data_IF_004858689525
#
_entry.id   IF_004858689525
#
_cell.length_a   1.000
_cell.length_b   1.000
_cell.length_c   1.000
_cell.angle_alpha   90.00
_cell.angle_beta   90.00
_cell.angle_gamma   90.00
#
_symmetry.space_group_name_H-M   'P 1'
#
loop_
_entity.id
_entity.type
_entity.pdbx_description
1 polymer ?
#
# COMPACT_ATOMS: atom_id res chain seq x y z
N UNK A 1 -10.17 -32.83 -21.11
CA UNK A 1 -9.07 -32.44 -20.81
C UNK A 1 -9.03 -31.78 -19.73
N UNK A 2 -9.05 -32.23 -18.41
CA UNK A 2 -8.96 -31.57 -16.78
C UNK A 2 -7.87 -30.93 -16.65
N UNK A 3 -7.72 -30.02 -16.28
CA UNK A 3 -6.89 -29.03 -15.85
C UNK A 3 -7.46 -28.36 -14.37
N UNK A 4 -7.17 -29.70 -13.35
CA UNK A 4 -7.31 -28.95 -11.68
C UNK A 4 -6.11 -28.43 -11.23
N UNK A 5 -6.38 -27.47 -10.94
CA UNK A 5 -5.15 -26.89 -10.63
C UNK A 5 -5.28 -25.72 -9.48
N UNK A 6 -5.68 -25.55 -8.43
CA UNK A 6 -5.92 -24.55 -7.13
C UNK A 6 -4.47 -24.69 -6.56
N UNK A 7 -3.12 -24.08 -7.56
CA UNK A 7 -2.16 -24.10 -6.47
C UNK A 7 -2.29 -23.00 -5.94
N UNK A 8 -2.53 -22.39 -4.34
CA UNK A 8 -2.14 -21.50 -3.48
C UNK A 8 -0.58 -21.46 -3.44
N UNK A 9 0.38 -20.41 -4.04
CA UNK A 9 1.79 -20.03 -3.49
C UNK A 9 2.50 -21.30 -3.05
N UNK A 10 3.20 -21.96 -3.12
CA UNK A 10 3.84 -22.77 -1.97
C UNK A 10 4.60 -22.31 -1.75
N UNK A 11 3.92 -21.42 -0.06
CA UNK A 11 5.26 -20.59 1.22
C UNK A 11 6.56 -21.31 0.89
N UNK A 12 6.42 -22.14 0.53
CA UNK A 12 8.29 -23.40 1.19
C UNK A 12 8.79 -22.62 0.22
N UNK A 13 8.39 -22.61 -1.13
CA UNK A 13 9.13 -22.02 -2.37
C UNK A 13 10.10 -20.28 -2.19
N UNK A 14 9.48 -19.43 -1.35
CA UNK A 14 10.02 -18.25 -0.69
C UNK A 14 10.68 -18.80 0.31
N UNK A 15 11.54 -19.85 1.11
CA UNK A 15 12.04 -19.94 1.83
C UNK A 15 13.40 -20.04 1.87
N UNK A 16 13.68 -20.48 0.41
CA UNK A 16 15.80 -20.82 -0.01
C UNK A 16 16.43 -21.72 -0.32
N UNK A 17 17.14 -21.63 -0.23
CA UNK A 17 17.63 -23.56 -0.45
C UNK A 17 17.91 -24.42 0.32
N UNK A 18 17.26 -25.59 -0.36
CA UNK A 18 16.62 -27.12 -0.04
C UNK A 18 17.89 -27.77 1.01
N UNK A 19 18.70 -27.40 1.23
CA UNK A 19 19.87 -27.63 2.19
C UNK A 19 19.84 -27.18 3.70
N UNK A 20 18.80 -26.05 3.82
CA UNK A 20 18.93 -25.53 5.22
C UNK A 20 17.27 -26.35 5.47
N UNK A 21 16.42 -27.03 4.73
CA UNK A 21 15.11 -27.50 5.31
C UNK A 21 15.77 -28.49 6.47
N UNK A 22 16.81 -29.46 6.29
CA UNK A 22 17.57 -30.77 6.67
C UNK A 22 17.27 -30.61 8.45
N UNK A 23 17.14 -29.55 8.85
CA UNK A 23 16.81 -29.40 10.35
C UNK A 23 15.35 -28.32 10.60
N UNK A 24 14.17 -28.80 10.28
CA UNK A 24 13.69 -28.20 10.82
C UNK A 24 13.34 -28.34 12.39
N UNK A 25 13.65 -27.09 13.12
CA UNK A 25 13.34 -27.39 14.70
C UNK A 25 11.96 -27.86 14.66
N UNK A 26 11.78 -28.66 15.99
CA UNK A 26 10.61 -29.62 16.22
C UNK A 26 9.80 -28.54 17.34
N UNK A 27 9.45 -27.70 16.96
CA UNK A 27 9.11 -26.73 17.56
C UNK A 27 7.64 -26.01 16.58
N UNK A 28 6.71 -25.46 17.34
CA UNK A 28 5.71 -24.93 16.68
C UNK A 28 5.89 -23.44 17.64
N UNK A 29 5.49 -22.36 16.47
CA UNK A 29 5.19 -21.09 16.99
C UNK A 29 4.01 -20.54 16.80
N UNK A 30 3.48 -19.84 17.77
CA UNK A 30 2.43 -19.29 17.98
C UNK A 30 2.10 -18.21 18.66
N UNK A 31 0.80 -17.14 17.98
CA UNK A 31 0.56 -16.30 19.36
C UNK A 31 0.26 -16.67 20.94
N UNK A 32 1.21 -16.06 21.72
CA UNK A 32 0.51 -16.59 23.57
C UNK A 32 -0.88 -15.26 23.21
N UNK A 33 -2.06 -16.10 23.39
CA UNK A 33 -3.35 -15.82 23.41
C UNK A 33 -3.81 -16.03 25.15
N UNK A 34 -2.60 -16.61 26.08
CA UNK A 34 -3.43 -16.48 27.45
C UNK A 34 -2.50 -16.24 28.72
N UNK A 35 -2.60 -16.35 29.39
CA UNK A 35 -1.57 -15.80 30.51
C UNK A 35 -0.70 -16.43 30.91
N UNK A 36 -1.29 -18.10 31.00
CA UNK A 36 -0.03 -18.93 31.39
C UNK A 36 0.82 -19.06 30.47
N UNK A 37 0.78 -19.02 28.76
CA UNK A 37 1.77 -19.44 27.95
C UNK A 37 2.70 -17.26 28.33
N UNK A 38 2.05 -16.44 27.97
CA UNK A 38 2.69 -15.41 28.80
C UNK A 38 3.56 -15.44 30.33
N UNK A 39 3.27 -15.81 31.13
CA UNK A 39 3.90 -15.95 32.27
C UNK A 39 5.14 -17.26 32.08
N UNK A 40 4.73 -18.45 31.21
CA UNK A 40 6.41 -19.12 30.90
C UNK A 40 7.14 -18.08 29.98
N UNK A 41 6.84 -17.68 29.15
CA UNK A 41 7.23 -16.68 28.22
C UNK A 41 8.10 -15.65 29.04
N UNK A 42 7.08 -14.57 30.15
CA UNK A 42 8.30 -13.75 30.77
C UNK A 42 8.98 -14.36 32.04
N UNK A 43 8.88 -15.85 32.07
CA UNK A 43 9.84 -16.51 33.04
C UNK A 43 10.93 -17.14 32.64
N UNK A 44 11.08 -16.89 31.07
CA UNK A 44 12.38 -17.31 30.05
C UNK A 44 12.94 -16.45 29.74
N UNK A 45 12.33 -14.91 29.80
CA UNK A 45 12.48 -13.76 29.81
C UNK A 45 13.90 -13.45 31.01
N UNK A 46 12.96 -13.78 32.26
CA UNK A 46 13.55 -13.24 33.41
C UNK A 46 14.91 -14.13 33.33
N UNK A 47 15.20 -15.19 33.61
CA UNK A 47 16.33 -16.34 33.44
C UNK A 47 17.23 -15.98 32.67
N UNK A 48 16.61 -15.72 31.43
CA UNK A 48 18.07 -15.27 30.50
C UNK A 48 18.24 -13.54 30.23
N UNK A 49 17.52 -12.68 30.39
CA UNK A 49 18.10 -10.93 31.01
C UNK A 49 18.78 -10.72 32.30
N UNK A 50 18.17 -11.15 33.20
CA UNK A 50 18.63 -10.61 34.95
C UNK A 50 19.27 -11.60 35.34
N UNK A 51 19.00 -13.23 35.18
CA UNK A 51 19.90 -13.81 35.93
C UNK A 51 21.05 -14.32 34.72
N UNK A 52 21.10 -14.79 34.13
CA UNK A 52 22.44 -15.35 33.43
C UNK A 52 23.17 -14.09 32.51
N UNK A 53 22.38 -12.89 32.13
CA UNK A 53 22.87 -11.57 31.30
C UNK A 53 23.27 -10.58 32.15
N UNK A 54 22.86 -10.49 33.28
CA UNK A 54 22.54 -9.77 34.01
C UNK A 54 22.19 -7.78 33.50
N UNK A 55 21.40 -7.80 32.61
CA UNK A 55 20.84 -6.73 31.69
C UNK A 55 20.24 -5.93 32.14
N UNK A 56 19.16 -6.67 33.64
CA UNK A 56 18.47 -5.61 34.02
C UNK A 56 18.55 -6.49 35.52
N UNK A 57 18.41 -5.25 36.86
CA UNK A 57 18.46 -5.83 38.01
C UNK A 57 17.54 -6.50 38.59
N UNK A 58 16.45 -6.39 38.43
CA UNK A 58 15.31 -7.18 39.05
C UNK A 58 14.36 -7.74 38.08
N UNK A 59 14.03 -7.21 36.96
CA UNK A 59 12.83 -7.63 36.08
C UNK A 59 13.42 -7.08 34.65
N UNK A 60 13.07 -7.35 33.61
CA UNK A 60 12.76 -6.74 31.80
C UNK A 60 11.45 -6.38 31.65
N UNK A 61 10.60 -5.93 32.44
CA UNK A 61 9.51 -5.63 31.86
C UNK A 61 9.49 -4.44 32.00
N UNK A 62 8.87 -3.84 30.76
CA UNK A 62 8.45 -2.54 30.30
C UNK A 62 6.97 -2.32 29.78
N UNK A 63 6.48 -0.92 29.69
CA UNK A 63 5.08 -0.85 29.68
C UNK A 63 4.93 -0.99 28.11
N UNK A 64 5.46 -1.99 27.19
CA UNK A 64 4.82 -2.48 25.86
C UNK A 64 4.28 -4.03 26.80
N UNK A 65 4.87 -4.36 27.81
CA UNK A 65 4.11 -5.80 28.43
C UNK A 65 2.95 -5.62 28.20
N UNK A 66 2.39 -4.34 28.34
CA UNK A 66 0.72 -4.30 28.66
C UNK A 66 0.44 -3.26 27.78
N UNK A 67 0.82 -3.29 26.97
CA UNK A 67 0.02 -2.58 25.47
C UNK A 67 -0.47 -3.76 24.63
N UNK A 68 -1.77 -3.57 24.77
CA UNK A 68 -2.88 -4.35 23.95
C UNK A 68 -2.90 -4.80 22.42
N UNK A 69 -1.78 -3.80 22.11
CA UNK A 69 -1.42 -3.73 20.49
C UNK A 69 -0.13 -4.69 20.58
N UNK A 70 0.64 -5.15 21.49
CA UNK A 70 1.91 -6.05 21.59
C UNK A 70 1.39 -7.08 21.12
N UNK A 71 2.09 -7.93 20.44
CA UNK A 71 1.72 -9.27 19.57
C UNK A 71 2.97 -10.21 20.61
N UNK A 72 2.77 -11.00 21.23
CA UNK A 72 3.62 -12.07 21.68
C UNK A 72 3.95 -13.59 20.93
N UNK A 73 5.19 -13.92 20.49
CA UNK A 73 4.99 -15.21 19.35
C UNK A 73 6.00 -16.11 20.69
N UNK A 74 5.59 -17.17 20.78
CA UNK A 74 6.14 -18.57 21.42
C UNK A 74 6.55 -19.42 20.52
N UNK A 75 7.58 -20.17 20.78
CA UNK A 75 8.00 -21.44 20.69
C UNK A 75 8.04 -22.98 21.61
N UNK A 76 6.83 -23.69 20.86
CA UNK A 76 6.72 -24.76 21.78
C UNK A 76 7.40 -25.60 21.09
N UNK A 77 7.80 -26.33 22.45
CA UNK A 77 8.53 -28.21 21.36
C UNK A 77 7.69 -29.17 21.51
N UNK A 78 7.75 -30.03 20.94
CA UNK A 78 6.98 -31.32 21.25
C UNK A 78 5.90 -31.55 22.29
N UNK A 79 6.51 -31.43 23.64
CA UNK A 79 5.88 -31.53 24.69
C UNK A 79 4.77 -30.66 25.20
N UNK A 80 4.48 -29.48 24.43
CA UNK A 80 3.99 -28.25 24.31
C UNK A 80 4.61 -27.32 25.43
N UNK A 81 5.67 -27.13 25.66
CA UNK A 81 6.58 -26.41 26.85
C UNK A 81 6.98 -25.15 25.93
N UNK A 82 7.26 -24.09 26.50
CA UNK A 82 7.96 -22.94 26.03
C UNK A 82 8.95 -22.77 26.13
N UNK A 83 9.62 -22.74 25.04
CA UNK A 83 11.22 -23.29 25.11
C UNK A 83 11.84 -21.47 24.18
N UNK A 84 10.79 -20.55 24.04
CA UNK A 84 11.08 -19.38 23.17
C UNK A 84 10.28 -18.35 23.13
N UNK A 85 10.60 -17.20 23.00
CA UNK A 85 9.18 -16.39 22.28
C UNK A 85 10.46 -14.94 21.95
N UNK A 86 9.38 -13.86 21.05
CA UNK A 86 9.43 -12.34 21.00
C UNK A 86 8.74 -11.77 20.75
N UNK A 87 8.37 -10.42 21.08
CA UNK A 87 7.97 -9.93 21.16
C UNK A 87 8.13 -8.28 20.05
N UNK A 88 7.04 -8.02 19.74
CA UNK A 88 6.88 -7.14 18.48
C UNK A 88 5.56 -6.26 19.17
N UNK A 89 5.57 -5.39 18.25
CA UNK A 89 4.28 -3.79 18.58
C UNK A 89 4.65 -2.63 17.55
N UNK A 90 3.66 -1.77 18.38
CA UNK A 90 4.08 -0.42 17.31
C UNK A 90 5.12 0.47 18.42
N UNK A 91 6.14 1.08 17.85
CA UNK A 91 7.44 2.02 18.62
C UNK A 91 6.86 2.78 18.93
N UNK A 92 5.64 3.63 19.28
CA UNK A 92 5.28 4.66 20.21
C UNK A 92 3.71 4.20 20.85
N UNK A 93 3.25 5.21 21.41
CA UNK A 93 1.91 5.04 22.03
C UNK A 93 0.60 5.23 21.75
N UNK A 94 1.43 6.01 20.02
CA UNK A 94 0.25 7.38 19.57
C UNK A 94 -0.41 6.60 18.35
N UNK A 95 -1.01 6.00 17.68
CA UNK A 95 -1.91 6.16 16.71
C UNK A 95 -0.39 5.12 15.77
N UNK A 96 -1.43 3.57 15.75
CA UNK A 96 0.00 2.83 15.04
C UNK A 96 0.13 3.37 13.52
N UNK A 97 1.36 3.65 12.74
CA UNK A 97 1.80 4.31 11.88
C UNK A 97 2.18 3.50 11.09
N UNK A 98 2.30 2.27 10.94
CA UNK A 98 3.13 1.14 10.64
C UNK A 98 5.11 1.20 10.95
N UNK A 99 5.13 1.94 11.95
CA UNK A 99 6.22 1.35 12.58
C UNK A 99 6.40 0.46 13.91
N UNK A 100 6.92 -0.38 13.66
CA UNK A 100 7.13 -1.38 14.79
C UNK A 100 8.49 -1.84 14.88
N UNK A 101 8.55 -2.53 16.67
CA UNK A 101 9.97 -2.76 17.08
C UNK A 101 9.84 -4.20 17.44
N UNK A 102 10.50 -4.79 17.05
CA UNK A 102 10.47 -6.27 17.69
C UNK A 102 12.00 -6.31 19.10
N UNK A 103 11.85 -6.97 20.05
CA UNK A 103 12.10 -7.69 20.94
C UNK A 103 12.27 -8.57 22.14
N UNK A 104 12.38 -8.50 22.94
CA UNK A 104 12.84 -9.56 24.18
C UNK A 104 13.13 -10.73 23.48
N UNK A 105 14.16 -11.32 22.71
CA UNK A 105 14.32 -13.03 21.74
C UNK A 105 14.87 -13.58 22.81
N UNK A 106 13.97 -14.29 23.04
CA UNK A 106 14.73 -15.83 24.06
C UNK A 106 14.45 -17.20 23.30
N UNK A 107 15.35 -17.83 23.78
CA UNK A 107 15.68 -19.10 23.46
C UNK A 107 16.04 -19.88 24.67
N UNK A 108 15.25 -21.31 25.36
CA UNK A 108 16.07 -21.74 26.42
C UNK A 108 16.56 -22.83 25.83
N UNK A 109 18.11 -22.67 26.91
CA UNK A 109 19.10 -23.47 26.39
C UNK A 109 19.11 -24.99 26.38
N UNK A 110 19.38 -25.97 25.64
CA UNK A 110 19.48 -27.19 26.00
C UNK A 110 18.44 -27.83 24.95
N UNK A 111 17.09 -27.20 24.45
CA UNK A 111 16.53 -27.88 23.42
C UNK A 111 17.09 -28.39 21.68
N UNK A 112 17.52 -29.57 21.67
CA UNK A 112 18.17 -29.71 20.22
C UNK A 112 18.61 -28.82 19.55
N UNK A 113 19.31 -28.30 19.87
CA UNK A 113 20.62 -27.56 18.77
C UNK A 113 20.17 -25.62 18.66
N UNK A 114 20.34 -24.79 19.61
CA UNK A 114 19.88 -23.31 20.01
C UNK A 114 20.04 -22.57 18.49
N UNK A 115 20.44 -23.23 17.58
CA UNK A 115 20.85 -22.19 16.65
C UNK A 115 19.26 -22.36 15.39
N UNK A 116 18.50 -22.94 15.61
CA UNK A 116 17.08 -23.20 15.00
C UNK A 116 16.03 -22.55 15.53
N UNK A 117 15.50 -22.40 16.52
CA UNK A 117 14.28 -21.32 17.71
C UNK A 117 14.46 -20.48 17.26
N UNK A 118 15.65 -19.32 17.82
CA UNK A 118 15.84 -18.18 17.36
C UNK A 118 15.89 -17.60 15.98
N UNK A 119 16.08 -18.50 15.42
CA UNK A 119 16.21 -18.08 13.71
C UNK A 119 14.72 -17.90 13.28
N UNK A 120 14.03 -18.86 13.70
CA UNK A 120 12.70 -19.10 13.73
C UNK A 120 11.35 -18.36 14.41
N UNK A 121 11.96 -17.75 15.68
CA UNK A 121 11.15 -16.57 16.08
C UNK A 121 11.14 -15.07 14.85
N UNK A 122 12.56 -15.04 14.75
CA UNK A 122 12.33 -13.86 14.25
C UNK A 122 11.96 -13.89 13.14
N UNK A 123 12.28 -14.73 12.32
CA UNK A 123 11.33 -14.74 10.85
C UNK A 123 9.82 -15.06 11.06
N UNK A 124 9.32 -15.84 12.08
CA UNK A 124 7.77 -15.37 12.52
C UNK A 124 7.64 -14.11 12.72
N UNK A 125 8.70 -13.17 13.56
CA UNK A 125 7.99 -12.00 13.75
C UNK A 125 7.86 -11.08 12.53
N UNK A 126 8.66 -11.43 11.84
CA UNK A 126 8.69 -10.44 10.80
C UNK A 126 7.82 -10.76 9.82
N UNK A 127 7.18 -12.03 9.29
CA UNK A 127 5.78 -12.42 8.78
C UNK A 127 4.81 -11.71 9.49
N UNK A 128 4.99 -11.54 10.73
CA UNK A 128 3.49 -11.21 11.45
C UNK A 128 3.45 -9.48 11.04
N UNK A 129 4.64 -9.13 11.43
CA UNK A 129 4.80 -7.59 10.77
C UNK A 129 4.16 -6.90 9.66
N UNK A 130 4.77 -8.19 9.01
CA UNK A 130 4.33 -7.83 7.10
C UNK A 130 2.79 -8.08 6.86
N UNK A 131 2.32 -8.83 7.81
CA UNK A 131 0.98 -9.47 7.51
C UNK A 131 -0.05 -7.94 8.56
N UNK A 132 0.67 -7.30 9.64
CA UNK A 132 -0.01 -6.08 9.87
C UNK A 132 -0.01 -5.17 9.12
N UNK A 133 0.85 -5.35 8.21
CA UNK A 133 0.96 -3.96 7.48
C UNK A 133 2.05 -2.82 7.60
N UNK A 134 3.00 -3.34 8.46
CA UNK A 134 3.97 -2.81 9.09
C UNK A 134 4.82 -2.35 7.96
N UNK A 135 5.46 -1.18 7.78
CA UNK A 135 6.65 -0.29 6.45
C UNK A 135 7.51 -0.43 6.96
N UNK A 136 7.87 0.14 8.82
CA UNK A 136 9.11 0.02 9.11
C UNK A 136 9.47 -0.94 10.77
N UNK A 137 10.05 -1.69 10.35
CA UNK A 137 10.44 -2.86 11.37
C UNK A 137 11.88 -3.13 11.79
N UNK A 138 12.08 -2.54 13.49
CA UNK A 138 13.00 -2.51 13.81
C UNK A 138 13.61 -3.15 15.10
N UNK A 139 15.03 -3.51 15.59
CA UNK A 139 15.10 -4.29 16.65
C UNK A 139 16.06 -3.66 17.62
N UNK A 140 16.09 -3.42 18.54
CA UNK A 140 17.52 -3.13 19.55
C UNK A 140 18.62 -4.40 20.08
N UNK A 141 19.35 -4.66 19.29
CA UNK A 141 19.86 -6.04 19.14
C UNK A 141 21.46 -5.61 20.00
N UNK A 142 21.75 -6.47 20.41
CA UNK A 142 23.64 -6.78 21.46
C UNK A 142 23.88 -7.29 20.36
N UNK A 143 25.16 -6.21 20.50
CA UNK A 143 26.22 -6.49 19.67
C UNK A 143 26.78 -7.83 19.95
N UNK A 144 26.77 -8.67 20.03
CA UNK A 144 27.42 -9.86 20.17
C UNK A 144 26.10 -10.62 19.07
N UNK A 145 25.18 -10.13 18.84
CA UNK A 145 23.83 -11.02 18.53
C UNK A 145 23.54 -10.35 16.68
N UNK A 146 24.40 -9.25 16.28
CA UNK A 146 24.61 -8.79 15.43
C UNK A 146 24.84 -9.73 13.65
N UNK A 147 25.87 -10.24 13.89
CA UNK A 147 25.82 -11.09 12.92
C UNK A 147 24.71 -12.25 12.71
N UNK A 148 23.95 -13.00 13.62
CA UNK A 148 23.26 -13.73 13.45
C UNK A 148 21.84 -12.74 12.72
N UNK A 149 21.50 -12.05 13.43
CA UNK A 149 20.56 -11.23 12.45
C UNK A 149 20.66 -10.64 11.40
N UNK A 150 21.81 -10.31 11.02
CA UNK A 150 22.50 -9.39 9.31
C UNK A 150 22.40 -11.11 8.52
N UNK A 151 22.80 -12.30 9.20
CA UNK A 151 22.68 -13.33 8.52
C UNK A 151 20.40 -13.68 8.03
N UNK A 152 20.03 -13.08 8.91
CA UNK A 152 18.58 -13.50 9.00
C UNK A 152 18.12 -12.22 7.70
N UNK A 153 19.06 -11.16 6.99
CA UNK A 153 18.47 -10.48 6.15
C UNK A 153 18.13 -9.02 6.87
N UNK A 154 18.99 -8.84 8.16
CA UNK A 154 18.79 -7.54 8.84
C UNK A 154 20.05 -6.43 8.25
N UNK A 155 19.57 -5.11 8.39
CA UNK A 155 21.09 -4.42 8.14
C UNK A 155 20.85 -3.41 9.38
N UNK A 156 21.93 -2.66 9.82
CA UNK A 156 22.57 -2.13 10.51
C UNK A 156 22.08 -0.66 10.17
N UNK A 157 21.65 0.16 11.58
CA UNK A 157 21.07 0.74 10.81
C UNK A 157 21.89 2.12 12.22
N UNK A 158 21.88 2.22 13.54
CA UNK A 158 23.30 3.17 14.37
C UNK A 158 23.18 2.06 15.60
N UNK A 159 24.70 2.14 15.90
CA UNK A 159 24.68 1.83 17.53
C UNK A 159 23.73 2.91 18.66
N UNK A 160 23.30 2.03 19.54
CA UNK A 160 22.60 2.32 20.72
C UNK A 160 22.95 1.89 22.24
N UNK A 161 22.71 2.38 23.17
CA UNK A 161 22.86 1.73 24.65
C UNK A 161 21.48 1.27 25.34
N UNK A 162 21.60 -0.16 25.86
CA UNK A 162 20.42 -0.02 26.41
C UNK A 162 20.82 -0.87 27.60
N UNK A 163 20.02 -0.51 29.15
CA UNK A 163 20.72 -0.83 29.90
C UNK A 163 22.23 -0.53 30.27
N UNK A 164 22.27 0.66 29.88
CA UNK A 164 24.06 0.82 30.22
C UNK A 164 25.18 -0.23 29.23
N UNK A 165 24.72 -1.50 28.60
CA UNK A 165 25.29 -2.10 27.67
C UNK A 165 25.42 -1.58 26.23
N UNK A 166 26.13 -1.41 25.33
CA UNK A 166 25.89 -1.43 24.00
C UNK A 166 25.64 -2.48 23.29
N UNK A 167 24.54 -1.70 22.13
CA UNK A 167 23.82 -2.41 21.28
C UNK A 167 24.00 -1.95 19.72
N UNK A 168 22.75 -2.08 18.80
CA UNK A 168 23.00 -2.08 17.52
C UNK A 168 21.31 -2.34 17.77
N UNK A 169 20.61 -1.18 16.75
CA UNK A 169 19.49 -0.71 16.28
C UNK A 169 19.69 -0.89 14.86
N UNK A 170 19.18 -2.19 14.45
CA UNK A 170 18.87 -2.86 12.85
C UNK A 170 17.19 -2.76 12.67
N UNK A 171 17.34 -3.12 11.55
CA UNK A 171 16.08 -2.48 10.47
C UNK A 171 16.14 -4.09 9.70
N UNK A 172 14.46 -5.03 9.45
CA UNK A 172 14.42 -5.39 8.54
C UNK A 172 14.05 -4.95 7.11
N UNK A 173 14.48 -5.03 5.98
CA UNK A 173 14.23 -4.56 4.75
C UNK A 173 12.57 -4.74 4.52
N UNK A 174 11.61 -4.26 4.39
CA UNK A 174 10.20 -4.64 3.99
C UNK A 174 10.02 -3.70 2.82
N UNK A 175 10.15 -4.64 1.84
CA UNK A 175 9.75 -4.08 0.31
C UNK A 175 8.44 -4.50 -0.46
N UNK A 176 7.17 -4.30 0.22
CA UNK A 176 5.83 -4.27 0.14
C UNK A 176 5.49 -3.56 -0.94
N UNK A 177 5.85 -1.78 -0.62
CA UNK A 177 5.19 -0.85 -1.42
C UNK A 177 6.27 -0.99 -2.85
N UNK A 178 7.28 -1.04 -2.61
CA UNK A 178 7.69 -1.24 -3.95
C UNK A 178 7.56 -2.36 -4.80
N UNK A 179 7.51 -3.39 -4.41
CA UNK A 179 6.79 -4.90 -4.95
C UNK A 179 5.52 -4.28 -5.24
N UNK A 180 4.57 -3.77 -4.60
CA UNK A 180 3.16 -3.62 -5.05
C UNK A 180 3.48 -2.34 -6.27
N UNK A 181 4.06 -1.31 -6.20
CA UNK A 181 4.12 -0.40 -7.31
C UNK A 181 4.66 -0.94 -8.57
N UNK A 182 5.66 -1.60 -8.46
CA UNK A 182 6.19 -2.43 -9.73
C UNK A 182 5.31 -3.77 -10.53
N UNK A 183 4.64 -4.04 -9.58
CA UNK A 183 3.99 -5.34 -9.91
C UNK A 183 2.83 -4.76 -11.49
N UNK A 184 2.45 -3.05 -10.82
CA UNK A 184 0.97 -2.71 -11.27
C UNK A 184 1.80 -1.75 -12.44
N UNK A 185 2.75 -1.34 -12.32
CA UNK A 185 3.32 -0.63 -13.12
C UNK A 185 4.22 -0.09 -14.38
N UNK A 186 5.49 -1.26 -13.81
CA UNK A 186 6.48 -1.53 -13.97
C UNK A 186 6.92 -1.55 -15.70
N UNK A 187 6.22 -2.38 -16.55
CA UNK A 187 5.95 -2.70 -17.72
C UNK A 187 5.52 -1.46 -18.78
N UNK A 188 4.88 -0.79 -18.18
CA UNK A 188 3.80 0.71 -18.85
C UNK A 188 5.31 1.53 -19.76
N UNK A 189 6.36 1.72 -19.32
CA UNK A 189 6.86 2.39 -19.98
C UNK A 189 7.64 1.58 -21.37
N UNK A 190 8.07 0.07 -21.46
CA UNK A 190 8.66 -0.72 -22.70
C UNK A 190 7.47 -0.92 -23.62
N UNK A 191 6.10 -1.57 -22.71
CA UNK A 191 5.11 -1.80 -23.87
C UNK A 191 4.35 -0.49 -24.55
N UNK A 192 4.44 0.85 -24.15
CA UNK A 192 3.64 1.45 -24.77
C UNK A 192 4.81 2.62 -25.47
N UNK A 193 6.30 2.26 -25.67
CA UNK A 193 7.02 2.98 -26.25
C UNK A 193 6.67 2.89 -27.59
N UNK A 194 5.85 1.64 -28.19
CA UNK A 194 5.48 1.65 -29.64
C UNK A 194 4.87 2.50 -30.30
N UNK A 195 4.12 3.41 -29.15
CA UNK A 195 2.94 4.60 -29.24
C UNK A 195 3.32 5.76 -29.38
N UNK A 196 4.66 5.74 -28.62
CA UNK A 196 5.20 7.33 -28.36
C UNK A 196 6.27 7.44 -30.23
N UNK A 197 6.15 9.06 -30.06
CA UNK A 197 6.21 9.51 -31.33
C UNK A 197 5.21 9.56 -32.58
N UNK A 198 4.34 8.76 -32.53
CA UNK A 198 3.29 8.05 -33.79
C UNK A 198 2.66 9.84 -34.36
N UNK A 199 2.33 10.68 -33.25
CA UNK A 199 1.74 11.56 -33.62
C UNK A 199 2.38 13.00 -32.12
N UNK A 200 2.03 14.14 -32.65
CA UNK A 200 2.34 15.17 -31.37
C UNK A 200 1.51 14.72 -30.43
N UNK A 201 0.34 14.16 -30.35
CA UNK A 201 -0.84 14.14 -28.91
C UNK A 201 -0.86 12.76 -28.63
N UNK A 202 0.60 11.61 -29.14
CA UNK A 202 0.80 10.27 -28.88
C UNK A 202 0.90 10.45 -27.26
N UNK A 203 0.23 9.28 -26.26
CA UNK A 203 0.26 9.45 -25.26
C UNK A 203 -0.27 10.53 -24.16
N UNK A 204 -0.78 11.40 -24.90
CA UNK A 204 -1.77 12.20 -24.48
C UNK A 204 -1.35 13.74 -24.43
N UNK A 205 0.05 13.68 -25.26
CA UNK A 205 0.96 14.99 -25.83
C UNK A 205 1.76 15.67 -24.98
N UNK A 206 2.84 16.31 -25.34
CA UNK A 206 3.33 16.94 -24.36
C UNK A 206 2.65 17.63 -23.07
N UNK A 207 3.55 17.76 -22.19
CA UNK A 207 2.90 17.85 -20.71
C UNK A 207 1.66 16.79 -20.14
N UNK A 208 1.39 15.56 -20.90
CA UNK A 208 0.14 14.72 -20.60
C UNK A 208 0.81 13.44 -20.82
N UNK A 209 2.05 12.94 -20.88
CA UNK A 209 2.37 11.29 -21.41
C UNK A 209 2.10 11.18 -20.07
N UNK A 210 1.00 9.97 -20.19
CA UNK A 210 1.27 9.07 -19.11
C UNK A 210 0.01 9.59 -17.94
N UNK A 211 -0.54 10.43 -18.12
CA UNK A 211 -1.55 11.33 -16.91
C UNK A 211 -2.74 10.44 -17.36
N UNK A 212 -3.62 10.46 -16.33
CA UNK A 212 -4.94 9.83 -15.78
C UNK A 212 -6.22 10.26 -17.39
N UNK A 213 -5.89 11.02 -18.09
CA UNK A 213 -6.58 11.19 -18.74
C UNK A 213 -5.85 12.22 -20.02
N UNK A 214 -6.34 12.07 -21.09
CA UNK A 214 -5.57 12.47 -22.20
C UNK A 214 -6.66 13.98 -22.77
N UNK A 215 -6.01 15.10 -22.70
CA UNK A 215 -6.62 15.99 -23.89
C UNK A 215 -6.53 15.96 -25.27
N UNK A 216 -7.94 15.79 -25.82
CA UNK A 216 -8.05 15.41 -27.28
C UNK A 216 -7.89 16.51 -27.91
N UNK A 217 -6.97 17.01 -28.99
CA UNK A 217 -7.02 17.74 -30.06
C UNK A 217 -7.90 18.37 -30.62
N UNK A 218 -7.96 19.73 -30.51
CA UNK A 218 -8.95 20.79 -31.04
C UNK A 218 -10.14 21.08 -30.58
N UNK A 219 -10.07 21.26 -28.62
CA UNK A 219 -11.16 21.49 -28.26
C UNK A 219 -11.06 21.39 -26.91
N UNK A 220 -12.15 21.16 -25.84
CA UNK A 220 -11.74 21.42 -24.17
C UNK A 220 -11.85 20.02 -23.83
N UNK A 221 -12.03 19.18 -25.15
CA UNK A 221 -12.63 17.89 -24.13
C UNK A 221 -11.08 17.06 -23.77
N UNK A 222 -11.30 16.19 -22.93
CA UNK A 222 -10.65 15.00 -21.87
C UNK A 222 -10.84 13.84 -22.35
N UNK A 223 -10.58 12.87 -22.40
CA UNK A 223 -10.89 11.09 -22.34
C UNK A 223 -10.12 10.72 -21.51
N UNK A 224 -10.58 9.82 -20.56
CA UNK A 224 -9.93 8.87 -19.74
C UNK A 224 -10.44 7.51 -20.35
N UNK A 225 -9.22 5.93 -20.10
CA UNK A 225 -10.13 4.68 -20.34
C UNK A 225 -9.35 3.68 -19.75
N UNK A 226 -10.09 3.04 -18.94
CA UNK A 226 -9.96 2.15 -18.09
C UNK A 226 -10.46 0.94 -18.30
N UNK A 227 -9.26 -0.42 -18.29
CA UNK A 227 -9.84 -1.89 -18.11
C UNK A 227 -10.19 -1.91 -16.27
N UNK A 228 -11.35 -2.94 -16.37
CA UNK A 228 -11.12 -3.74 -15.27
C UNK A 228 -10.46 -4.96 -14.65
N UNK A 229 -10.04 -5.13 -14.01
CA UNK A 229 -9.11 -6.64 -13.47
C UNK A 229 -10.63 -7.66 -14.13
N UNK A 230 -9.97 -8.46 -15.19
CA UNK A 230 -11.08 -9.62 -15.74
C UNK A 230 -11.13 -10.52 -14.65
N UNK A 231 -10.63 -10.55 -13.35
CA UNK A 231 -11.29 -11.57 -12.29
C UNK A 231 -12.21 -10.98 -11.46
N UNK A 232 -11.93 -9.57 -11.51
CA UNK A 232 -13.12 -8.83 -10.88
C UNK A 232 -14.38 -9.18 -11.60
N UNK A 233 -14.55 -8.42 -13.31
CA UNK A 233 -15.78 -8.80 -13.91
C UNK A 233 -16.20 -10.66 -13.33
N UNK A 234 -15.59 -11.55 -13.53
CA UNK A 234 -15.82 -12.64 -13.39
C UNK A 234 -16.71 -13.08 -12.43
N UNK A 235 -16.19 -12.23 -11.08
CA UNK A 235 -16.22 -12.79 -9.88
C UNK A 235 -17.34 -11.95 -9.46
N UNK A 236 -16.92 -10.71 -9.09
CA UNK A 236 -18.22 -9.81 -8.63
C UNK A 236 -18.83 -8.58 -9.71
N UNK A 237 -18.95 -9.29 -10.37
CA UNK A 237 -19.87 -8.51 -12.06
C UNK A 237 -20.17 -7.04 -11.29
N UNK A 238 -21.22 -7.09 -10.31
CA UNK A 238 -21.91 -5.35 -10.04
C UNK A 238 -20.82 -4.58 -9.61
N UNK A 239 -20.04 -5.18 -8.88
CA UNK A 239 -19.13 -4.23 -8.25
C UNK A 239 -17.81 -3.64 -9.33
N UNK A 240 -17.41 -4.92 -10.39
CA UNK A 240 -16.78 -4.44 -11.49
C UNK A 240 -17.54 -3.56 -12.31
N UNK A 241 -18.91 -3.40 -12.44
CA UNK A 241 -19.85 -2.45 -13.06
C UNK A 241 -19.53 -1.08 -12.18
N UNK A 242 -19.53 -0.78 -11.01
CA UNK A 242 -19.52 0.47 -10.42
C UNK A 242 -18.39 1.15 -10.54
N UNK A 243 -17.05 0.07 -10.38
CA UNK A 243 -15.54 0.56 -10.79
C UNK A 243 -15.18 1.09 -12.02
N UNK A 244 -15.94 0.49 -12.68
CA UNK A 244 -15.72 1.04 -14.07
C UNK A 244 -16.46 2.25 -14.33
N UNK A 245 -17.30 2.80 -13.99
CA UNK A 245 -17.30 4.26 -14.03
C UNK A 245 -16.45 5.39 -12.72
N UNK A 246 -16.26 4.32 -11.59
CA UNK A 246 -15.75 5.07 -9.99
C UNK A 246 -14.33 5.76 -11.31
N UNK A 247 -13.90 5.05 -11.60
CA UNK A 247 -12.03 4.72 -11.56
C UNK A 247 -11.82 5.64 -12.89
N UNK A 248 -12.99 5.98 -13.88
CA UNK A 248 -12.80 6.83 -15.10
C UNK A 248 -13.26 7.98 -14.77
N UNK A 249 -13.90 8.47 -13.79
CA UNK A 249 -14.72 9.50 -13.42
C UNK A 249 -13.42 10.70 -11.97
N UNK A 250 -12.45 9.35 -11.49
CA UNK A 250 -11.41 9.70 -10.78
C UNK A 250 -10.45 10.18 -11.84
N UNK A 251 -10.02 9.77 -12.74
CA UNK A 251 -9.52 9.93 -13.53
C UNK A 251 -9.50 11.49 -14.52
N UNK A 252 -10.50 11.72 -14.80
CA UNK A 252 -11.12 12.99 -15.32
C UNK A 252 -11.09 14.24 -14.33
N UNK A 253 -11.25 13.69 -12.98
CA UNK A 253 -11.30 14.68 -11.72
C UNK A 253 -9.74 14.75 -11.79
N UNK A 254 -9.03 14.35 -11.31
CA UNK A 254 -7.18 14.18 -11.56
C UNK A 254 -7.38 15.55 -13.00
N UNK A 255 -7.40 15.40 -14.13
CA UNK A 255 -7.48 16.51 -14.86
C UNK A 255 -8.29 17.52 -14.96
N UNK A 256 -8.91 18.14 -13.64
CA UNK A 256 -9.79 18.99 -13.53
C UNK A 256 -11.26 18.94 -14.77
N UNK A 257 -11.36 18.05 -15.02
CA UNK A 257 -12.35 17.91 -16.14
C UNK A 257 -13.70 17.19 -15.22
N UNK A 258 -14.98 18.09 -15.73
CA UNK A 258 -16.63 18.31 -15.51
C UNK A 258 -16.73 17.04 -16.64
N UNK A 259 -17.45 15.78 -15.90
CA UNK A 259 -17.87 14.52 -16.28
C UNK A 259 -18.68 14.76 -17.65
N UNK A 260 -18.74 14.65 -18.79
CA UNK A 260 -19.22 14.73 -20.14
C UNK A 260 -20.84 13.53 -19.97
N UNK A 261 -19.97 12.24 -20.21
CA UNK A 261 -20.83 10.86 -20.31
C UNK A 261 -19.64 9.96 -20.24
N UNK A 262 -20.33 8.92 -20.51
CA UNK A 262 -19.57 7.08 -20.29
C UNK A 262 -19.67 6.63 -21.89
N UNK A 263 -18.99 5.50 -22.25
CA UNK A 263 -18.93 4.58 -23.22
C UNK A 263 -18.41 3.67 -22.58
N UNK A 264 -19.08 2.00 -22.44
CA UNK A 264 -18.69 0.80 -22.39
C UNK A 264 -18.21 0.14 -23.45
N UNK A 265 -17.57 -0.72 -23.50
CA UNK A 265 -17.31 -1.93 -23.97
C UNK A 265 -17.46 -3.21 -22.62
N UNK A 266 -18.06 -4.14 -23.39
CA UNK A 266 -18.33 -5.65 -22.60
C UNK A 266 -18.36 -6.22 -22.98
N UNK A 267 -17.78 -7.71 -22.39
CA UNK A 267 -17.53 -8.76 -23.35
C UNK A 267 -17.85 -9.59 -22.29
N UNK A 268 -18.98 -10.52 -22.18
CA UNK A 268 -19.74 -11.50 -21.28
C UNK A 268 -19.99 -13.02 -21.31
N UNK A 269 -20.06 -14.09 -20.70
CA UNK A 269 -20.30 -15.44 -21.19
C UNK A 269 -21.78 -15.31 -21.81
N UNK A 270 -22.91 -15.00 -20.62
CA UNK A 270 -24.24 -14.58 -21.70
C UNK A 270 -24.43 -13.57 -20.84
N UNK A 271 -26.04 -13.53 -21.32
CA UNK A 271 -26.52 -12.32 -20.72
C UNK A 271 -26.69 -11.83 -19.39
N UNK A 272 -27.14 -13.26 -18.82
CA UNK A 272 -27.11 -12.96 -17.36
C UNK A 272 -25.94 -12.11 -16.27
N UNK A 273 -25.01 -12.61 -17.07
CA UNK A 273 -23.90 -12.11 -16.87
C UNK A 273 -23.90 -10.80 -17.07
N UNK A 274 -23.79 -10.94 -18.15
CA UNK A 274 -23.87 -8.82 -18.46
C UNK A 274 -24.49 -7.99 -18.32
N UNK A 275 -25.93 -8.74 -17.82
CA UNK A 275 -27.14 -7.43 -16.86
C UNK A 275 -26.44 -7.15 -15.26
N UNK A 276 -25.72 -8.07 -14.72
CA UNK A 276 -25.14 -7.93 -13.64
C UNK A 276 -24.00 -6.47 -13.54
N UNK A 277 -22.97 -6.81 -14.86
CA UNK A 277 -22.03 -5.78 -14.94
C UNK A 277 -22.74 -4.60 -15.21
N UNK A 278 -24.02 -4.58 -16.14
CA UNK A 278 -24.64 -3.13 -16.69
C UNK A 278 -25.52 -2.81 -15.30
N UNK A 279 -26.17 -3.51 -14.31
CA UNK A 279 -26.80 -3.09 -12.92
C UNK A 279 -25.59 -2.10 -12.17
N UNK A 280 -24.64 -2.55 -12.05
CA UNK A 280 -23.20 -1.92 -11.21
C UNK A 280 -23.38 -0.67 -11.83
N UNK A 281 -22.95 -0.98 -13.19
CA UNK A 281 -22.88 0.50 -13.71
C UNK A 281 -23.62 1.67 -14.09
N UNK A 282 -24.81 1.36 -14.36
CA UNK A 282 -25.91 2.33 -14.42
C UNK A 282 -26.37 2.79 -12.77
N UNK A 283 -25.78 1.61 -11.83
CA UNK A 283 -26.24 2.56 -10.16
C UNK A 283 -24.82 3.46 -10.35
N UNK A 284 -24.06 3.42 -10.82
CA UNK A 284 -22.76 4.09 -10.34
C UNK A 284 -22.92 5.76 -10.95
N UNK A 285 -23.50 5.25 -12.31
CA UNK A 285 -23.58 6.62 -13.69
C UNK A 285 -24.88 6.89 -13.22
N UNK A 286 -26.06 6.60 -12.08
CA UNK A 286 -26.78 7.47 -11.73
C UNK A 286 -26.40 7.98 -10.56
N UNK A 287 -25.85 7.45 -9.50
CA UNK A 287 -24.93 8.14 -8.53
C UNK A 287 -24.47 9.26 -8.44
N UNK A 288 -23.27 8.75 -9.44
CA UNK A 288 -22.43 10.21 -10.24
C UNK A 288 -23.26 11.47 -10.76
N UNK A 289 -24.69 10.91 -10.91
CA UNK A 289 -25.17 12.03 -12.21
C UNK A 289 -24.59 12.10 -13.64
N UNK A 290 -23.73 10.52 -13.90
CA UNK A 290 -23.34 10.71 -15.23
C UNK A 290 -23.85 10.06 -16.26
N UNK A 291 -23.93 10.39 -17.86
CA UNK A 291 -24.88 9.32 -18.17
C UNK A 291 -24.21 8.43 -19.33
N UNK A 292 -24.80 7.11 -19.43
CA UNK A 292 -24.02 6.16 -20.32
C UNK A 292 -24.35 6.99 -21.74
N UNK A 293 -23.93 7.12 -22.81
CA UNK A 293 -24.07 7.74 -23.95
C UNK A 293 -24.37 6.24 -24.96
N UNK A 294 -23.41 5.01 -25.21
CA UNK A 294 -23.44 3.74 -25.52
C UNK A 294 -22.51 3.10 -25.67
N UNK A 295 -22.09 2.42 -26.34
CA UNK A 295 -21.05 1.06 -25.84
C UNK A 295 -21.13 0.16 -26.72
N UNK A 296 -20.56 -0.82 -26.65
CA UNK A 296 -20.21 -1.96 -27.44
C UNK A 296 -20.45 -3.34 -26.59
N UNK A 297 -21.65 -4.39 -26.71
CA UNK A 297 -21.86 -5.67 -25.88
C UNK A 297 -21.38 -6.40 -26.42
N UNK A 298 -20.66 -7.72 -26.64
CA UNK A 298 -20.19 -8.97 -26.84
C UNK A 298 -20.47 -10.32 -26.29
N UNK A 299 -21.38 -11.08 -26.41
CA UNK A 299 -22.28 -12.20 -25.61
C UNK A 299 -20.97 -13.72 -26.47
N UNK A 300 -21.16 -14.82 -25.00
CA UNK A 300 -20.51 -15.83 -25.54
C UNK A 300 -18.82 -15.70 -25.65
N UNK A 301 -18.37 -14.60 -24.96
CA UNK A 301 -16.62 -14.88 -24.61
C UNK A 301 -16.59 -14.40 -23.06
N UNK A 302 -15.32 -14.82 -23.28
CA UNK A 302 -14.75 -14.27 -21.70
C UNK A 302 -14.93 -12.72 -21.44
N UNK A 303 -15.14 -12.52 -20.09
CA UNK A 303 -15.91 -11.76 -19.17
C UNK A 303 -14.92 -10.17 -19.25
N UNK A 304 -15.11 -9.62 -19.71
CA UNK A 304 -14.40 -8.24 -19.71
C UNK A 304 -15.08 -6.91 -19.93
N UNK A 305 -14.24 -5.71 -19.14
CA UNK A 305 -14.77 -4.87 -18.92
C UNK A 305 -14.24 -3.74 -19.45
N UNK A 306 -14.45 -2.73 -19.80
CA UNK A 306 -13.39 -1.13 -20.24
C UNK A 306 -14.66 -0.61 -20.20
N UNK A 307 -14.43 1.07 -20.07
CA UNK A 307 -15.65 2.07 -19.93
C UNK A 307 -14.44 3.52 -20.42
N UNK A 308 -14.83 4.20 -21.09
CA UNK A 308 -14.10 5.07 -21.57
C UNK A 308 -14.73 6.59 -21.17
N UNK A 309 -14.60 7.25 -20.45
CA UNK A 309 -15.39 8.41 -19.95
C UNK A 309 -14.55 9.59 -20.96
N UNK A 310 -15.47 10.67 -20.88
CA UNK A 310 -15.51 11.69 -21.95
C UNK A 310 -15.78 12.61 -20.42
N UNK A 311 -14.73 14.13 -20.50
CA UNK A 311 -15.30 15.31 -19.31
C UNK A 311 -14.97 16.54 -20.47
N UNK A 312 -14.89 17.43 -19.68
CA UNK A 312 -14.40 18.65 -20.33
C UNK A 312 -13.47 19.91 -19.11
N UNK A 313 -12.29 20.36 -19.86
CA UNK A 313 -11.63 21.43 -19.16
C UNK A 313 -10.98 21.75 -20.14
N UNK A 314 -11.29 23.00 -20.28
CA UNK A 314 -10.54 24.10 -20.74
C UNK A 314 -8.88 24.69 -20.72
N UNK A 315 -8.55 24.26 -19.23
CA UNK A 315 -6.88 24.48 -18.99
C UNK A 315 -6.84 22.87 -17.94
N UNK A 316 -6.64 21.67 -18.45
CA UNK A 316 -6.54 20.38 -17.68
C UNK A 316 -5.48 20.65 -16.98
N UNK A 317 -4.94 19.50 -15.80
CA UNK A 317 -4.61 19.83 -14.84
C UNK A 317 -3.75 18.70 -15.20
N UNK A 318 -2.03 18.61 -15.39
CA UNK A 318 -1.37 17.82 -15.93
C UNK A 318 -0.67 17.23 -14.45
N UNK A 319 -0.18 15.76 -14.52
CA UNK A 319 0.23 14.89 -14.12
C UNK A 319 1.74 15.11 -13.30
N UNK A 320 2.06 15.98 -14.46
CA UNK A 320 3.83 16.45 -14.49
C UNK A 320 4.13 17.87 -14.25
N UNK A 321 2.91 18.46 -13.76
CA UNK A 321 3.52 20.24 -13.25
C UNK A 321 4.21 20.29 -12.13
N UNK A 322 4.63 19.05 -11.51
CA UNK A 322 4.99 19.49 -9.87
C UNK A 322 6.68 20.08 -9.96
N UNK A 323 7.52 20.52 -9.04
CA UNK A 323 8.53 21.22 -8.85
C UNK A 323 9.36 20.71 -7.48
N UNK A 324 10.59 20.33 -7.10
CA UNK A 324 11.17 20.39 -6.21
C UNK A 324 10.46 21.51 -5.15
N UNK A 325 10.44 21.36 -4.10
CA UNK A 325 9.87 22.54 -2.87
C UNK A 325 8.43 22.08 -3.19
N UNK A 326 7.69 21.49 -4.05
CA UNK A 326 6.22 22.00 -4.07
C UNK A 326 5.63 20.70 -2.87
N UNK A 327 4.72 21.12 -2.03
CA UNK A 327 3.71 20.78 -1.12
C UNK A 327 3.00 19.30 -1.95
N UNK A 328 2.93 18.12 -0.94
CA UNK A 328 2.59 17.28 -1.95
C UNK A 328 1.22 16.84 -0.61
N UNK A 329 -0.18 17.17 -1.45
CA UNK A 329 -1.36 17.07 -0.53
C UNK A 329 -2.23 15.35 -0.83
N UNK A 330 -2.82 14.72 0.21
CA UNK A 330 -3.93 13.57 -0.25
C UNK A 330 -4.86 14.43 0.22
N UNK A 331 -5.76 13.74 -0.78
CA UNK A 331 -7.22 13.94 -0.64
C UNK A 331 -8.36 12.95 -0.95
N UNK A 332 -8.45 12.27 0.26
CA UNK A 332 -9.63 10.92 0.54
C UNK A 332 -10.44 10.87 1.44
N UNK A 333 -11.56 10.25 0.32
CA UNK A 333 -12.51 9.68 1.67
C UNK A 333 -12.32 8.44 2.23
N UNK A 334 -11.95 9.13 3.65
CA UNK A 334 -11.85 8.40 4.82
C UNK A 334 -13.21 7.43 4.98
N UNK A 335 -14.66 7.65 4.81
CA UNK A 335 -15.44 6.70 5.05
C UNK A 335 -15.84 5.40 4.23
N UNK A 336 -16.74 4.75 4.47
CA UNK A 336 -17.00 3.17 4.80
C UNK A 336 -15.85 2.53 4.70
N UNK A 337 -15.22 1.27 4.16
CA UNK A 337 -14.66 0.01 4.51
C UNK A 337 -14.16 -0.39 3.96
N UNK A 338 -13.22 -1.76 4.22
CA UNK A 338 -12.78 -2.59 3.13
C UNK A 338 -13.83 -3.53 2.26
N UNK A 339 -13.91 -3.78 0.93
CA UNK A 339 -14.98 -4.14 0.18
C UNK A 339 -14.54 -5.56 0.65
N UNK A 340 -15.84 -6.05 0.73
CA UNK A 340 -15.69 -7.75 1.36
C UNK A 340 -15.31 -8.51 0.30
N UNK A 341 -14.64 -9.62 0.79
CA UNK A 341 -13.33 -10.22 -0.29
C UNK A 341 -11.96 -9.22 -0.82
N UNK A 342 -12.20 -8.46 -0.71
CA UNK A 342 -11.00 -7.37 -1.10
C UNK A 342 -10.17 -6.78 0.11
N UNK A 343 -10.33 -7.10 1.50
CA UNK A 343 -9.40 -6.28 2.27
C UNK A 343 -8.16 -6.27 2.37
N UNK A 344 -7.49 -5.02 2.38
CA UNK A 344 -5.91 -4.88 2.22
C UNK A 344 -5.70 -3.97 0.25
N UNK A 345 -7.02 -4.26 0.03
CA UNK A 345 -6.91 -4.09 -1.50
C UNK A 345 -7.56 -3.33 -2.22
N UNK A 346 -8.73 -3.11 -1.38
CA UNK A 346 -10.27 -2.31 -2.02
C UNK A 346 -10.86 -1.38 -0.66
N UNK A 347 -10.92 0.19 -0.51
CA UNK A 347 -11.57 0.93 0.09
C UNK A 347 -12.68 0.69 -0.70
N UNK A 348 -13.71 0.64 -0.23
CA UNK A 348 -15.03 1.42 -0.88
C UNK A 348 -15.74 2.53 -0.27
N UNK A 349 -15.49 3.78 -0.23
CA UNK A 349 -15.81 4.96 0.09
C UNK A 349 -17.26 5.83 -0.34
N UNK A 350 -16.85 5.21 -1.86
CA UNK A 350 -18.01 5.89 -3.13
C UNK A 350 -19.75 5.47 -2.73
N UNK A 351 -19.64 3.55 -2.25
CA UNK A 351 -21.10 3.23 -2.74
C UNK A 351 -22.53 3.89 -1.68
N UNK A 352 -21.98 4.20 -0.73
CA UNK A 352 -22.75 5.08 0.54
C UNK A 352 -22.78 6.63 0.43
N UNK A 353 -22.13 6.66 -0.74
CA UNK A 353 -21.99 8.65 -0.86
C UNK A 353 -23.34 9.20 -1.70
N UNK A 354 -23.89 10.31 -1.31
CA UNK A 354 -24.83 10.94 -2.28
C UNK A 354 -24.45 11.89 -3.57
N UNK A 355 -25.07 11.74 -4.42
CA UNK A 355 -24.61 12.92 -5.84
C UNK A 355 -23.63 13.75 -5.00
N UNK A 356 -24.46 14.69 -4.43
CA UNK A 356 -23.99 16.05 -4.34
C UNK A 356 -22.26 15.91 -3.54
N UNK A 357 -22.30 14.49 -2.57
CA UNK A 357 -20.81 14.52 -2.03
C UNK A 357 -20.01 13.69 -3.35
N UNK A 358 -20.46 12.76 -3.99
CA UNK A 358 -19.39 12.43 -4.80
C UNK A 358 -19.39 13.68 -6.29
N UNK A 359 -20.06 14.60 -6.39
CA UNK A 359 -19.61 15.75 -7.20
C UNK A 359 -18.56 16.34 -6.88
N UNK A 360 -19.03 16.64 -5.64
CA UNK A 360 -18.13 17.92 -4.86
C UNK A 360 -16.70 17.14 -4.59
N UNK A 361 -16.16 16.13 -4.28
CA UNK A 361 -15.21 15.47 -4.35
C UNK A 361 -14.45 15.39 -5.58
N UNK A 362 -14.99 14.85 -6.78
CA UNK A 362 -14.67 15.05 -7.63
C UNK A 362 -14.39 16.69 -8.38
N UNK A 363 -15.26 17.60 -7.80
CA UNK A 363 -14.61 18.76 -8.55
C UNK A 363 -13.47 19.68 -7.61
N UNK A 364 -12.47 18.71 -6.59
CA UNK A 364 -11.75 19.18 -5.63
C UNK A 364 -10.35 19.88 -6.64
N UNK A 365 -10.15 18.76 -7.69
CA UNK A 365 -9.09 19.54 -8.74
C UNK A 365 -9.18 20.23 -9.67
N UNK A 366 -10.14 20.73 -10.40
CA UNK A 366 -10.79 21.87 -11.01
C UNK A 366 -11.00 23.49 -10.01
N UNK A 367 -11.48 22.72 -9.03
CA UNK A 367 -11.19 24.39 -7.68
C UNK A 367 -10.20 24.75 -7.19
N UNK A 368 -9.42 23.91 -7.00
CA UNK A 368 -7.57 23.77 -6.13
C UNK A 368 -6.49 23.95 -7.66
N UNK A 369 -6.73 23.49 -8.71
CA UNK A 369 -6.17 23.98 -9.89
C UNK A 369 -4.68 24.03 -9.48
N UNK A 370 -4.09 22.73 -8.86
CA UNK A 370 -2.60 22.36 -8.58
C UNK A 370 -1.71 22.40 -9.30
N UNK A 371 -0.53 22.66 -9.33
CA UNK A 371 0.34 21.91 -10.60
C UNK A 371 0.34 21.27 -11.33
N UNK A 372 0.49 19.95 -10.47
CA UNK A 372 0.07 18.41 -10.87
C UNK A 372 -1.22 18.05 -9.84
N UNK A 373 -1.37 17.12 -10.61
CA UNK A 373 -2.34 16.03 -9.86
C UNK A 373 -2.86 14.89 -10.51
N UNK A 374 -3.05 13.73 -9.54
CA UNK A 374 -3.29 12.13 -10.39
C UNK A 374 -4.20 11.68 -9.08
N UNK A 375 -5.47 10.70 -9.55
CA UNK A 375 -5.63 9.88 -8.84
C UNK A 375 -5.10 8.69 -8.20
N UNK A 376 -5.43 8.43 -6.91
CA UNK A 376 -4.72 7.27 -6.49
C UNK A 376 -5.70 5.74 -7.14
N UNK A 377 -4.86 4.84 -7.77
CA UNK A 377 -4.68 3.97 -8.55
C UNK A 377 -4.90 2.91 -7.85
N UNK A 378 -4.31 1.59 -8.99
CA UNK A 378 -3.45 -0.02 -8.54
C UNK A 378 -1.99 0.00 -7.95
N UNK A 379 -1.37 1.23 -7.89
CA UNK A 379 -0.13 1.32 -7.65
C UNK A 379 -0.95 2.04 -6.12
N UNK A 380 -1.74 2.20 -5.81
CA UNK A 380 -2.03 2.89 -4.28
C UNK A 380 -1.13 3.88 -3.83
N UNK A 381 -1.44 4.64 -3.00
CA UNK A 381 -0.83 6.35 -2.65
C UNK A 381 0.30 6.10 -3.06
N UNK A 382 1.09 5.46 -2.06
CA UNK A 382 2.58 5.74 -2.15
C UNK A 382 3.34 5.54 -3.90
N UNK A 383 2.38 4.37 -4.75
CA UNK A 383 2.73 4.11 -6.18
C UNK A 383 2.34 5.19 -6.96
N UNK A 384 0.97 5.55 -7.18
CA UNK A 384 0.67 6.97 -7.23
C UNK A 384 1.46 8.19 -7.14
N UNK A 385 2.18 8.13 -6.33
CA UNK A 385 2.93 9.29 -5.63
C UNK A 385 4.33 9.72 -6.20
N UNK A 386 4.63 8.09 -6.55
CA UNK A 386 6.24 7.80 -7.50
C UNK A 386 5.46 7.99 -9.01
N UNK A 387 4.97 7.95 -9.64
CA UNK A 387 4.26 8.65 -10.88
C UNK A 387 3.97 10.06 -11.14
N UNK A 388 3.35 10.47 -10.08
CA UNK A 388 3.35 12.26 -10.02
C UNK A 388 4.89 12.67 -10.03
N UNK A 389 5.33 12.26 -8.77
CA UNK A 389 6.96 12.85 -9.13
C UNK A 389 7.77 12.23 -10.40
N UNK A 390 7.94 11.25 -10.81
CA UNK A 390 7.99 10.46 -12.15
C UNK A 390 7.75 12.04 -13.14
N UNK A 391 6.37 11.74 -13.86
CA UNK A 391 6.17 12.69 -14.40
C UNK A 391 6.60 14.50 -14.35
N UNK A 392 6.87 14.29 -13.08
CA UNK A 392 7.55 15.95 -12.84
C UNK A 392 8.92 15.83 -12.89
N UNK A 393 9.55 14.65 -12.82
CA UNK A 393 11.20 14.68 -12.88
C UNK A 393 11.73 15.06 -11.63
N UNK A 394 11.03 14.72 -10.68
CA UNK A 394 10.92 14.48 -9.13
C UNK A 394 10.96 13.09 -8.44
N UNK A 395 11.90 13.44 -7.35
CA UNK A 395 11.30 12.46 -6.33
C UNK A 395 10.40 12.90 -5.29
N UNK A 396 9.70 11.93 -4.33
CA UNK A 396 8.79 12.48 -3.45
C UNK A 396 9.57 12.12 -1.87
N UNK A 397 8.79 12.80 -0.78
CA UNK A 397 8.95 12.49 0.47
C UNK A 397 7.53 12.17 1.02
N UNK A 398 7.22 11.34 1.22
CA UNK A 398 5.73 11.28 1.89
C UNK A 398 6.18 11.36 3.60
N UNK A 399 5.28 12.23 4.55
CA UNK A 399 5.31 12.18 6.11
C UNK A 399 4.36 11.38 6.37
N UNK A 400 4.78 10.24 6.56
CA UNK A 400 3.80 8.64 7.08
C UNK A 400 2.98 8.96 8.19
N UNK A 401 3.17 10.38 9.37
CA UNK A 401 2.51 10.47 10.13
C UNK A 401 1.22 11.75 9.54
N UNK A 402 1.74 12.44 8.54
CA UNK A 402 0.46 12.84 8.58
C UNK A 402 -0.15 12.47 7.43
N UNK A 403 -0.30 11.27 6.96
CA UNK A 403 -0.92 10.91 5.72
C UNK A 403 -2.32 10.38 6.28
N UNK A 404 -3.64 11.25 5.88
CA UNK A 404 -5.03 10.97 6.47
C UNK A 404 -4.95 9.66 5.98
N UNK A 405 -6.04 8.77 7.24
CA UNK A 405 -6.03 6.97 6.90
C UNK A 405 -7.14 7.17 8.01
N UNK A 406 -8.18 6.37 7.14
CA UNK A 406 -9.05 5.69 7.92
C UNK A 406 -8.88 4.34 9.39
N UNK A 407 -9.30 5.00 10.43
CA UNK A 407 -9.11 3.84 11.68
C UNK A 407 -8.96 2.53 11.72
N UNK A 408 -9.58 1.84 10.99
CA UNK A 408 -9.82 0.22 9.89
C UNK A 408 -8.94 0.20 9.29
N UNK A 409 -7.92 0.46 8.18
CA UNK A 409 -7.01 0.40 7.59
C UNK A 409 -5.24 0.53 8.59
N UNK A 410 -4.47 -0.69 8.23
CA UNK A 410 -2.99 -0.14 8.40
C UNK A 410 -2.52 0.80 7.75
N UNK A 411 -1.28 1.40 8.26
CA UNK A 411 -0.78 2.37 7.04
C UNK A 411 -0.33 1.48 5.75
N UNK A 412 0.23 0.55 6.10
CA UNK A 412 0.98 -0.11 4.99
C UNK A 412 -0.31 -0.86 4.26
N UNK A 413 -1.32 -1.14 4.04
CA UNK A 413 -2.64 -1.41 3.62
C UNK A 413 -2.71 -0.28 3.08
N UNK A 414 -3.10 1.15 3.63
CA UNK A 414 -3.70 2.17 2.84
C UNK A 414 -2.68 2.86 1.95
N UNK A 415 -1.49 2.67 2.13
CA UNK A 415 -0.64 3.25 1.21
C UNK A 415 -0.55 2.58 -0.29
N UNK A 416 -0.93 1.11 -0.07
CA UNK A 416 -0.80 0.07 -1.15
C UNK A 416 -2.38 -0.36 -1.74
N UNK A 417 -3.75 0.42 -0.81
CA UNK A 417 -4.73 0.00 -1.85
C UNK A 417 -4.97 0.87 -2.78
N UNK A 418 -6.31 0.51 -3.16
CA UNK A 418 -7.03 1.06 -4.15
C UNK A 418 -8.40 2.10 -3.49
N UNK A 419 -7.86 3.52 -2.60
CA UNK A 419 -9.02 3.52 -2.28
C UNK A 419 -10.42 3.81 -2.20
N UNK A 420 -11.22 4.08 -3.53
CA UNK A 420 -12.51 4.79 -3.60
C UNK A 420 -12.68 5.75 -4.53
N UNK A 421 -12.27 6.69 -3.27
CA UNK A 421 -11.70 8.54 -4.34
C UNK A 421 -10.22 8.83 -3.16
N UNK A 422 -9.46 9.00 -3.93
CA UNK A 422 -8.37 9.51 -4.10
C UNK A 422 -7.60 10.35 -4.39
N UNK A 423 -7.24 11.75 -4.57
CA UNK A 423 -6.20 12.42 -4.89
C UNK A 423 -5.09 12.78 -4.63
N UNK A 424 -3.94 13.11 -5.51
CA UNK A 424 -2.36 13.34 -4.77
C UNK A 424 -2.28 14.63 -5.68
N UNK A 425 -2.37 15.73 -5.04
CA UNK A 425 -1.34 17.05 -5.97
C UNK A 425 -0.50 17.11 -5.58
N UNK A 426 0.38 18.55 -6.20
CA UNK A 426 1.49 18.69 -6.03
C UNK A 426 1.48 20.41 -6.25
N UNK A 427 1.68 21.23 -4.91
CA UNK A 427 1.41 22.63 -5.58
C UNK A 427 2.34 23.74 -4.52
N UNK A 428 2.44 24.79 -4.63
CA UNK A 428 3.32 25.83 -4.20
C UNK A 428 2.55 25.55 -2.60
N UNK A 429 4.10 25.67 -1.65
CA UNK A 429 4.15 25.28 -0.01
C UNK A 429 2.80 26.55 0.44
N UNK A 430 1.58 25.89 1.15
CA UNK A 430 0.78 27.13 1.56
C UNK A 430 -0.27 27.82 1.03
N UNK A 431 -0.65 26.77 -0.63
CA UNK A 431 -1.77 26.29 -1.17
C UNK A 431 -2.81 25.74 -0.32
N UNK A 432 -4.06 26.61 -0.15
CA UNK A 432 -5.56 26.11 0.10
C UNK A 432 -5.80 24.70 -0.24
N UNK A 433 -6.43 24.06 1.19
CA UNK A 433 -6.99 23.10 0.48
C UNK A 433 -8.09 22.91 -0.35
N UNK A 434 -8.74 22.26 -1.88
CA UNK A 434 -9.47 22.92 -1.93
C UNK A 434 -10.83 22.08 -1.63
N UNK A 435 -12.53 22.68 -1.77
CA UNK A 435 -13.36 22.21 -1.33
C UNK A 435 -13.74 20.82 -1.79
N UNK A 436 -13.72 19.85 -0.79
CA UNK A 436 -13.53 18.40 -1.56
C UNK A 436 -15.06 17.68 -1.00
N UNK A 437 -16.00 17.93 -0.18
CA UNK A 437 -17.37 17.63 0.52
C UNK A 437 -16.55 17.10 1.73
N UNK A 438 -17.16 15.61 1.76
CA UNK A 438 -16.46 14.73 2.77
C UNK A 438 -15.04 14.19 2.82
N UNK A 439 -14.61 14.34 1.60
CA UNK A 439 -13.00 13.97 2.05
C UNK A 439 -12.30 14.46 2.63
N UNK A 440 -11.58 14.01 3.62
CA UNK A 440 -9.98 14.71 4.33
C UNK A 440 -9.43 15.08 3.93
N UNK A 441 -8.62 16.24 3.49
CA UNK A 441 -7.58 16.88 2.80
C UNK A 441 -6.21 17.19 4.09
N UNK A 442 -5.01 16.74 3.35
CA UNK A 442 -3.92 17.02 4.38
C UNK A 442 -2.62 17.30 3.72
N UNK A 443 -1.49 18.04 3.59
CA UNK A 443 -0.42 18.11 3.12
C UNK A 443 0.12 17.11 4.15
N UNK A 444 0.87 16.26 3.55
CA UNK A 444 1.67 14.82 3.49
C UNK A 444 2.78 14.50 3.31
N UNK A 445 3.20 15.56 2.51
CA UNK A 445 4.83 15.42 1.82
C UNK A 445 5.39 16.41 0.77
N UNK A 446 6.15 16.27 0.27
CA UNK A 446 7.15 17.27 -0.53
C UNK A 446 7.58 16.48 -1.60
N UNK A 447 7.57 17.59 -2.98
CA UNK A 447 8.64 17.02 -4.05
C UNK A 447 10.18 17.78 -3.81
N UNK A 448 11.11 16.75 -4.18
CA UNK A 448 12.25 17.15 -4.14
C UNK A 448 13.22 16.36 -5.42
N UNK A 449 14.02 16.91 -5.44
CA UNK A 449 15.32 16.28 -6.52
C UNK A 449 15.85 15.15 -6.17
N UNK A 450 15.92 14.46 -7.63
CA UNK A 450 15.98 13.06 -7.75
C UNK A 450 15.03 11.90 -8.02
N UNK A 451 15.14 10.51 -7.75
CA UNK A 451 13.79 10.26 -7.90
C UNK A 451 13.30 9.42 -7.13
N UNK A 452 12.10 8.59 -7.34
CA UNK A 452 11.60 7.41 -6.35
C UNK A 452 10.57 7.87 -5.50
N UNK A 453 9.99 7.44 -4.24
CA UNK A 453 9.43 8.06 -3.10
C UNK A 453 10.63 7.35 -1.59
N UNK A 454 10.48 7.81 -0.66
CA UNK A 454 10.77 8.21 0.55
C UNK A 454 9.77 8.47 1.82
N UNK A 455 9.80 7.55 2.94
CA UNK A 455 8.78 7.54 3.96
C UNK A 455 9.83 8.77 4.87
N UNK A 456 9.21 10.05 5.31
CA UNK A 456 9.72 10.43 6.54
C UNK A 456 9.21 10.12 7.81
N UNK A 457 9.92 9.80 8.83
CA UNK A 457 9.30 8.79 10.17
C UNK A 457 9.14 10.32 11.24
N UNK A 458 8.48 9.82 11.95
CA UNK A 458 8.44 10.72 13.38
C UNK A 458 10.13 11.13 14.17
N UNK A 459 10.77 10.58 14.02
CA UNK A 459 12.30 10.31 14.63
C UNK A 459 13.25 11.39 13.49
N UNK A 460 12.15 11.66 12.61
CA UNK A 460 13.60 12.33 11.48
C UNK A 460 14.20 11.67 10.85
N UNK A 461 14.07 10.19 10.72
CA UNK A 461 14.58 9.06 9.99
C UNK A 461 13.68 9.11 8.31
N UNK A 462 14.21 8.99 7.80
CA UNK A 462 13.83 8.61 6.01
C UNK A 462 14.00 6.97 5.64
N UNK A 463 13.12 6.79 5.14
CA UNK A 463 13.15 4.90 4.39
C UNK A 463 13.07 5.15 3.03
N UNK A 464 13.70 4.20 2.14
CA UNK A 464 13.08 4.03 0.97
C UNK A 464 11.77 3.22 0.85
N UNK A 465 10.86 3.81 0.09
CA UNK A 465 9.69 2.94 -0.41
C UNK A 465 9.51 2.48 -1.65
N UNK A 466 10.27 3.51 -2.79
CA UNK A 466 10.22 3.16 -3.92
C UNK A 466 11.34 3.68 -4.37
N UNK A 467 12.58 2.83 -4.93
CA UNK A 467 13.75 2.96 -5.14
C UNK A 467 14.03 4.01 -6.60
N UNK A 468 12.62 4.42 -7.34
CA UNK A 468 13.14 5.10 -8.66
C UNK A 468 12.04 4.86 -9.43
N UNK A 469 12.01 5.11 -10.85
CA UNK A 469 10.57 5.45 -11.43
C UNK A 469 9.54 4.29 -11.40
N UNK A 470 8.37 4.54 -11.36
CA UNK A 470 7.33 3.31 -11.21
C UNK A 470 7.14 3.07 -12.76
N UNK A 471 6.46 3.71 -13.40
CA UNK A 471 6.40 3.64 -14.66
C UNK A 471 7.03 3.40 -15.97
N UNK A 472 8.53 4.17 -16.39
CA UNK A 472 9.52 3.91 -16.81
C UNK A 472 9.60 4.75 -17.91
N UNK A 473 7.53 5.58 -18.03
CA UNK A 473 7.40 6.60 -19.03
C UNK A 473 8.27 8.32 -19.30
N UNK A 474 8.70 8.06 -17.83
CA UNK A 474 10.18 9.50 -17.47
C UNK A 474 8.96 10.45 -17.26
N UNK A 475 9.61 12.21 -17.43
CA UNK A 475 8.74 13.16 -17.44
C UNK A 475 7.60 13.10 -18.85
N UNK A 476 6.84 14.27 -18.31
CA UNK A 476 5.99 14.44 -19.11
C UNK A 476 6.00 15.66 -20.15
#
# INVERSE_FOLDING_TARGET
MHLDGDTAPDILALLGDRSTLARRPGVRIEQAADATTLRAYRRLRHEAFVREQGLFEKHDLDDRDDDPRTVTLVARDAAGTVVGGVRLGPAGDGTDIGWWTGGRLVAARGSGGTGGIGAALVRAACARAEAEGVLRFEATVQVRAETFFRRLGWTRVRPVTVAGTPHVLMRHPIGRVAAHAAAAKSALGPLLAALAGQAPHALGGPGFVGDDGAPVPGGDLVAACDAIVPSMVERDPEWAGWCSVLVNLNDLAAMGAAPAGLLDALAAPDAAHAARVLDGLARAARAYGVPVLGGHTQLGVPAALSVTALGRAARPVPGGGGRPGHAVRLTADLGGGWRSGYRGRQWDSTTSRRTDELRAMLGAVAAGRPAAAKDVSMAGIAGTLGMLAEASGCAAVLDVAAVPRPAAASMGDWLTCFPGFAMLTADEPGAPAPPAGPAASAVCGELTTGSGVSLRWPDGQVTEAVGGPVTGLGAA
#
